data_IF_796206187647
#
_entry.id   IF_796206187647
#
_cell.length_a   1.000
_cell.length_b   1.000
_cell.length_c   1.000
_cell.angle_alpha   90.00
_cell.angle_beta   90.00
_cell.angle_gamma   90.00
#
_symmetry.space_group_name_H-M   'P 1'
#
loop_
_entity.id
_entity.type
_entity.pdbx_description
1 polymer ?
#
# COMPACT_ATOMS: atom_id res chain seq x y z
N UNK A 1 59.54 35.73 -11.61
CA UNK A 1 58.49 36.04 -10.87
C UNK A 1 57.59 34.65 -10.27
N UNK A 2 57.96 34.17 -9.38
CA UNK A 2 56.68 33.04 -8.75
C UNK A 2 57.02 33.56 -7.31
N UNK A 3 55.71 34.29 -6.89
CA UNK A 3 55.49 34.03 -5.25
C UNK A 3 54.65 33.09 -4.90
N UNK A 4 55.14 32.16 -4.10
CA UNK A 4 54.21 31.69 -3.72
C UNK A 4 53.43 31.89 -2.32
N UNK A 5 52.52 32.92 -2.62
CA UNK A 5 51.82 33.20 -1.31
C UNK A 5 51.02 31.51 -0.81
N UNK A 6 51.11 30.90 0.20
CA UNK A 6 49.98 31.23 1.62
C UNK A 6 50.84 29.77 2.59
N UNK A 7 50.82 30.50 3.54
CA UNK A 7 51.03 29.78 4.94
C UNK A 7 49.78 29.56 5.08
N UNK A 8 50.09 27.39 4.89
CA UNK A 8 49.44 26.90 5.84
C UNK A 8 50.04 26.58 7.18
N UNK A 9 49.96 27.43 8.34
CA UNK A 9 50.35 26.69 9.38
C UNK A 9 49.53 25.84 9.60
N UNK A 10 50.06 24.30 9.09
CA UNK A 10 49.63 23.16 9.52
C UNK A 10 50.09 22.81 10.79
N UNK A 11 49.06 23.04 12.04
CA UNK A 11 49.30 22.50 12.95
C UNK A 11 50.00 20.98 13.01
N UNK A 12 51.07 20.99 13.76
CA UNK A 12 51.61 19.06 13.69
C UNK A 12 50.65 18.36 14.32
N UNK A 13 50.76 17.07 13.41
CA UNK A 13 49.23 16.36 13.68
C UNK A 13 49.99 15.42 15.12
N UNK A 14 50.74 15.67 16.00
CA UNK A 14 50.76 15.47 17.17
C UNK A 14 50.45 16.24 17.96
N UNK A 15 50.57 17.73 17.59
CA UNK A 15 49.63 18.40 18.84
C UNK A 15 48.04 18.09 18.69
N UNK A 16 47.64 17.97 17.51
CA UNK A 16 46.22 17.42 17.20
C UNK A 16 45.94 16.18 17.91
N UNK A 17 46.80 15.51 17.91
CA UNK A 17 46.60 13.99 18.59
C UNK A 17 46.70 14.16 20.41
N UNK A 18 47.65 15.04 20.19
CA UNK A 18 48.05 15.67 22.47
C UNK A 18 46.47 16.16 22.64
N UNK A 19 46.21 16.96 22.03
CA UNK A 19 44.74 18.23 22.55
C UNK A 19 43.44 16.50 21.99
N UNK A 20 43.22 16.25 20.98
CA UNK A 20 42.26 15.15 21.08
C UNK A 20 41.97 14.16 22.19
N UNK A 21 43.52 13.34 22.55
CA UNK A 21 43.27 12.77 23.97
C UNK A 21 43.33 13.42 25.19
N UNK A 22 43.88 15.01 25.32
CA UNK A 22 43.56 15.65 26.71
C UNK A 22 42.17 15.63 26.22
N UNK A 23 41.18 16.11 25.46
CA UNK A 23 39.73 16.28 25.39
C UNK A 23 38.65 15.62 25.83
N UNK A 24 39.41 14.21 24.94
CA UNK A 24 38.62 12.50 25.19
C UNK A 24 38.72 12.33 26.31
N UNK A 25 40.06 12.44 27.08
CA UNK A 25 40.36 12.40 28.71
C UNK A 25 39.11 12.67 29.87
N UNK A 26 39.25 14.22 29.68
CA UNK A 26 38.42 15.12 30.19
C UNK A 26 36.83 14.69 29.99
N UNK A 27 36.66 14.55 28.71
CA UNK A 27 35.18 14.55 27.91
C UNK A 27 34.72 12.91 29.08
N UNK A 28 35.51 11.78 29.28
CA UNK A 28 34.94 10.66 29.69
C UNK A 28 35.08 11.13 31.49
N UNK A 29 36.15 12.02 31.84
CA UNK A 29 35.79 11.96 32.86
C UNK A 29 34.80 12.95 33.95
N UNK A 30 34.21 14.14 32.86
CA UNK A 30 32.97 14.86 32.77
C UNK A 30 31.80 13.54 32.61
N UNK A 31 31.61 12.88 31.90
CA UNK A 31 30.67 11.80 31.15
C UNK A 31 30.36 10.87 32.62
N UNK A 32 31.54 10.47 32.83
CA UNK A 32 31.39 9.26 34.14
C UNK A 32 30.82 9.68 35.46
N UNK A 33 31.10 11.44 35.56
CA UNK A 33 31.07 11.74 36.95
C UNK A 33 29.37 12.06 36.50
N UNK A 34 28.71 13.18 35.51
CA UNK A 34 27.32 13.20 35.46
C UNK A 34 26.33 12.31 34.64
N UNK A 35 26.83 11.69 34.23
CA UNK A 35 25.96 10.18 33.69
C UNK A 35 25.26 9.99 34.49
N UNK A 36 26.03 9.14 35.63
CA UNK A 36 25.44 8.07 36.93
C UNK A 36 25.82 6.85 36.52
N UNK A 37 26.45 6.55 35.21
CA UNK A 37 26.64 4.88 34.95
C UNK A 37 27.00 4.32 35.98
N UNK A 38 28.09 4.47 36.94
CA UNK A 38 28.19 3.76 38.05
C UNK A 38 27.33 3.43 38.61
N UNK A 39 25.96 4.42 38.82
CA UNK A 39 25.46 4.52 40.13
C UNK A 39 24.54 3.46 39.54
N UNK A 40 24.04 3.70 37.84
CA UNK A 40 22.78 2.47 37.38
C UNK A 40 23.37 1.18 37.71
N UNK A 41 24.50 1.16 36.97
CA UNK A 41 25.42 -0.07 37.26
C UNK A 41 25.39 -1.08 38.33
N UNK A 42 25.47 0.03 39.90
CA UNK A 42 25.22 -0.12 41.32
C UNK A 42 23.66 -1.01 41.67
N UNK A 43 22.84 0.08 40.81
CA UNK A 43 21.28 -0.29 41.53
C UNK A 43 20.95 -2.15 40.63
N UNK A 44 21.41 -1.85 39.04
CA UNK A 44 20.60 -3.24 38.04
C UNK A 44 21.89 -4.32 39.61
N UNK A 45 22.94 -4.30 40.18
CA UNK A 45 23.28 -5.74 40.98
C UNK A 45 22.21 -5.47 42.41
N UNK A 46 22.13 -4.12 42.41
CA UNK A 46 20.89 -3.93 44.09
C UNK A 46 19.84 -4.76 43.72
N UNK A 47 19.36 -4.79 42.40
CA UNK A 47 18.05 -5.45 42.06
C UNK A 47 18.13 -6.82 41.46
N UNK A 48 19.34 -7.42 41.11
CA UNK A 48 20.28 -8.57 40.73
C UNK A 48 18.92 -10.10 41.39
N UNK A 49 19.20 -10.12 42.80
CA UNK A 49 18.05 -11.12 43.29
C UNK A 49 16.79 -10.92 43.24
N UNK A 50 15.79 -9.85 42.66
CA UNK A 50 14.89 -9.96 42.26
C UNK A 50 14.12 -10.09 41.03
N UNK A 51 15.37 -9.61 40.20
CA UNK A 51 14.92 -10.05 38.55
C UNK A 51 15.76 -10.96 38.18
N UNK A 52 15.18 -12.37 37.81
CA UNK A 52 15.92 -13.42 36.99
C UNK A 52 16.06 -12.84 35.32
N UNK A 53 17.26 -13.05 34.80
CA UNK A 53 18.15 -12.85 33.68
C UNK A 53 17.81 -14.24 33.41
N UNK A 54 17.05 -14.23 32.44
CA UNK A 54 16.61 -15.61 31.51
C UNK A 54 17.38 -15.56 30.10
N UNK A 55 18.09 -16.35 29.40
CA UNK A 55 18.61 -17.16 28.31
C UNK A 55 17.99 -17.21 26.89
N UNK A 56 17.99 -15.97 26.26
CA UNK A 56 16.75 -16.10 25.34
C UNK A 56 17.38 -16.77 24.06
N UNK A 57 16.60 -17.90 23.59
CA UNK A 57 17.48 -18.78 22.75
C UNK A 57 16.42 -18.39 20.96
N UNK A 58 17.61 -17.56 20.35
CA UNK A 58 16.73 -17.36 19.42
C UNK A 58 16.29 -18.30 18.18
N UNK A 59 16.92 -19.21 18.39
CA UNK A 59 15.69 -20.57 17.46
C UNK A 59 14.65 -21.05 18.14
N UNK A 60 14.43 -21.18 19.06
CA UNK A 60 13.29 -21.04 19.97
C UNK A 60 11.95 -19.89 19.67
N UNK A 61 12.96 -19.00 19.60
CA UNK A 61 11.89 -17.58 19.46
C UNK A 61 11.62 -17.36 18.04
N UNK A 62 12.05 -17.77 17.24
CA UNK A 62 12.22 -17.62 15.75
C UNK A 62 11.23 -18.64 15.29
N UNK A 63 11.30 -19.96 16.02
CA UNK A 63 9.44 -21.23 15.78
C UNK A 63 9.10 -20.92 16.38
N UNK A 64 8.90 -20.35 18.06
CA UNK A 64 7.25 -19.75 18.09
C UNK A 64 6.63 -18.83 17.25
N UNK A 65 7.87 -17.50 17.04
CA UNK A 65 7.14 -16.61 16.07
C UNK A 65 6.56 -17.37 14.45
N UNK A 66 7.25 -17.84 13.93
CA UNK A 66 6.38 -18.92 12.70
C UNK A 66 5.48 -19.90 13.04
N UNK A 67 5.24 -20.61 13.84
CA UNK A 67 3.63 -21.12 14.34
C UNK A 67 2.42 -20.03 14.53
N UNK A 68 2.83 -18.73 15.53
CA UNK A 68 1.98 -17.83 15.89
C UNK A 68 1.62 -16.82 14.46
N UNK A 69 2.71 -16.56 13.36
CA UNK A 69 2.31 -16.49 12.15
C UNK A 69 1.52 -16.95 11.13
N UNK A 70 1.60 -18.60 11.36
CA UNK A 70 0.83 -19.81 10.67
C UNK A 70 -0.24 -19.66 11.25
N UNK A 71 -0.73 -19.56 12.11
CA UNK A 71 -1.79 -19.44 13.19
C UNK A 71 -2.76 -18.19 12.71
N UNK A 72 -1.72 -17.21 12.47
CA UNK A 72 -3.13 -16.17 12.32
C UNK A 72 -2.98 -15.86 10.78
N UNK A 73 -1.80 -16.40 9.82
CA UNK A 73 -2.55 -16.33 7.86
C UNK A 73 -3.29 -17.41 7.42
N UNK A 74 -3.30 -18.90 8.71
CA UNK A 74 -4.06 -19.60 8.23
C UNK A 74 -5.38 -18.99 8.91
N UNK A 75 -6.11 -18.30 10.23
CA UNK A 75 -7.38 -17.88 10.24
C UNK A 75 -7.67 -16.55 9.35
N UNK A 76 -6.64 -16.06 8.50
CA UNK A 76 -7.11 -15.16 7.34
C UNK A 76 -7.49 -15.44 6.16
N UNK A 77 -6.77 -16.76 6.11
CA UNK A 77 -7.02 -17.89 4.80
C UNK A 77 -8.44 -17.77 4.96
N UNK A 78 -8.31 -19.09 5.84
CA UNK A 78 -9.93 -19.60 6.00
C UNK A 78 -11.18 -18.33 5.71
N UNK A 79 -11.24 -17.41 6.41
CA UNK A 79 -11.89 -16.35 5.98
C UNK A 79 -12.34 -15.77 4.64
N UNK A 80 -11.26 -15.77 3.98
CA UNK A 80 -10.90 -15.08 2.34
C UNK A 80 -11.60 -16.25 1.88
N UNK A 81 -11.38 -18.06 2.08
CA UNK A 81 -12.01 -18.71 1.36
C UNK A 81 -13.60 -18.53 1.53
N UNK A 82 -14.19 -18.40 2.96
CA UNK A 82 -15.54 -18.43 3.12
C UNK A 82 -15.93 -17.06 2.17
N UNK A 83 -15.49 -16.07 2.07
CA UNK A 83 -15.73 -14.91 1.19
C UNK A 83 -15.88 -15.45 -0.10
N UNK A 84 -14.93 -15.87 -1.08
CA UNK A 84 -15.14 -16.62 -1.43
C UNK A 84 -16.18 -17.52 -2.35
N UNK A 85 -16.07 -18.64 -1.55
CA UNK A 85 -17.35 -19.51 -1.37
C UNK A 85 -19.07 -18.72 -1.73
N UNK A 86 -19.08 -17.75 -0.67
CA UNK A 86 -19.94 -17.40 -0.49
C UNK A 86 -20.48 -16.21 -1.79
N UNK A 87 -19.86 -15.88 -2.37
CA UNK A 87 -19.33 -14.77 -3.70
C UNK A 87 -19.70 -15.46 -4.70
N UNK A 88 -18.92 -17.10 -5.31
CA UNK A 88 -19.50 -17.98 -6.05
C UNK A 88 -21.31 -18.30 -5.96
N UNK A 89 -21.71 -18.82 -4.62
CA UNK A 89 -22.67 -19.50 -4.53
C UNK A 89 -23.70 -18.05 -4.81
N UNK A 90 -23.36 -17.15 -4.68
CA UNK A 90 -24.42 -15.70 -4.91
C UNK A 90 -24.24 -15.36 -5.95
N UNK A 91 -23.07 -15.62 -7.03
CA UNK A 91 -23.39 -15.71 -8.12
C UNK A 91 -23.48 -16.64 -9.17
N UNK A 92 -23.92 -17.89 -8.76
CA UNK A 92 -24.31 -18.87 -9.32
C UNK A 92 -25.97 -19.09 -9.25
N UNK A 93 -26.77 -18.03 -8.28
CA UNK A 93 -27.87 -18.27 -8.04
C UNK A 93 -28.48 -16.93 -8.37
N UNK A 94 -27.72 -15.89 -8.74
CA UNK A 94 -28.12 -14.63 -9.74
C UNK A 94 -28.44 -14.91 -11.05
N UNK A 95 -29.58 -14.39 -11.11
CA UNK A 95 -30.17 -14.18 -12.71
C UNK A 95 -30.11 -12.76 -12.84
N UNK A 96 -29.44 -12.44 -13.88
CA UNK A 96 -29.12 -10.86 -14.68
C UNK A 96 -30.38 -10.40 -14.92
N UNK A 97 -30.84 -8.93 -14.30
CA UNK A 97 -32.04 -8.20 -14.72
C UNK A 97 -31.68 -6.99 -14.97
N UNK A 98 -31.76 -6.26 -16.45
CA UNK A 98 -31.42 -5.18 -17.19
C UNK A 98 -32.50 -3.96 -16.25
N UNK A 99 -33.35 -4.22 -15.83
CA UNK A 99 -34.72 -3.27 -15.16
C UNK A 99 -34.18 -3.33 -13.80
N UNK A 100 -33.42 -4.11 -13.21
CA UNK A 100 -32.93 -3.99 -11.92
C UNK A 100 -32.82 -2.77 -11.33
N UNK A 101 -33.62 -1.77 -10.42
CA UNK A 101 -33.29 -0.93 -9.98
C UNK A 101 -33.50 -1.33 -8.36
N UNK A 102 -31.71 -0.80 -7.96
CA UNK A 102 -31.29 -1.40 -6.67
C UNK A 102 -30.46 -0.04 -5.98
N UNK A 103 -30.55 0.19 -4.50
CA UNK A 103 -30.23 1.48 -4.34
C UNK A 103 -29.22 0.81 -3.15
N UNK A 104 -27.87 1.17 -2.91
CA UNK A 104 -26.72 0.95 -2.43
C UNK A 104 -25.91 2.28 -2.08
N UNK A 105 -25.22 2.45 -0.24
CA UNK A 105 -24.27 3.13 -0.40
C UNK A 105 -22.96 3.28 -0.86
N UNK A 106 -22.98 4.41 -2.18
CA UNK A 106 -21.98 4.57 -2.23
C UNK A 106 -21.31 5.58 -1.63
N UNK A 107 -19.85 5.34 -1.13
CA UNK A 107 -18.68 5.84 0.03
C UNK A 107 -18.31 6.73 -0.53
N UNK A 108 -18.55 7.81 -1.93
CA UNK A 108 -18.30 9.20 -1.92
C UNK A 108 -19.75 10.15 -1.68
N UNK A 109 -20.77 9.59 -1.79
CA UNK A 109 -21.94 10.38 -1.17
C UNK A 109 -22.83 10.13 -0.08
N UNK A 110 -22.25 9.09 0.36
CA UNK A 110 -22.35 8.98 1.92
C UNK A 110 -22.53 10.55 2.65
N UNK A 111 -23.41 10.59 3.38
CA UNK A 111 -23.73 11.81 4.53
C UNK A 111 -23.30 13.14 3.83
N UNK A 112 -23.97 13.07 2.13
CA UNK A 112 -24.48 14.46 1.48
C UNK A 112 -25.78 14.40 1.45
N UNK A 113 -25.77 15.91 1.67
CA UNK A 113 -26.95 16.73 1.73
C UNK A 113 -26.75 17.68 0.22
N UNK A 114 -27.94 17.63 -0.33
CA UNK A 114 -28.04 18.44 -1.31
C UNK A 114 -28.99 20.09 -0.48
N UNK A 115 -29.14 21.10 -1.88
CA UNK A 115 -29.34 22.26 -1.07
C UNK A 115 -30.26 22.66 -0.06
N UNK A 116 -31.43 21.74 -0.54
CA UNK A 116 -32.53 21.90 0.22
C UNK A 116 -32.75 20.86 1.54
N UNK A 117 -31.38 19.94 1.96
CA UNK A 117 -31.22 19.38 3.22
C UNK A 117 -31.77 17.71 2.89
N UNK A 118 -31.70 17.36 1.67
CA UNK A 118 -32.22 15.70 1.47
C UNK A 118 -30.87 14.92 1.35
N UNK A 119 -30.93 13.90 1.56
CA UNK A 119 -29.95 13.29 1.15
C UNK A 119 -29.26 12.52 -0.11
N UNK A 120 -28.74 12.94 -0.91
CA UNK A 120 -28.65 12.91 -2.25
C UNK A 120 -28.83 11.44 -2.56
N UNK A 121 -29.14 10.94 -3.74
CA UNK A 121 -29.22 9.41 -4.01
C UNK A 121 -27.79 8.91 -4.16
N UNK A 122 -28.20 7.70 -3.77
CA UNK A 122 -26.94 6.54 -2.79
C UNK A 122 -26.15 6.94 -1.83
N UNK A 123 -26.51 8.20 -1.38
CA UNK A 123 -26.01 8.76 -0.75
C UNK A 123 -26.28 8.51 0.89
N UNK A 124 -27.67 8.36 1.33
CA UNK A 124 -28.19 7.93 2.19
C UNK A 124 -27.54 8.29 3.74
N UNK A 125 -28.37 8.36 4.92
CA UNK A 125 -27.86 8.30 6.19
C UNK A 125 -26.80 7.03 6.47
N UNK A 126 -25.72 7.12 6.76
CA UNK A 126 -24.86 6.08 7.02
C UNK A 126 -23.91 6.60 8.47
N UNK A 127 -24.24 5.38 9.69
CA UNK A 127 -23.92 6.44 10.33
C UNK A 127 -22.26 5.40 11.24
N UNK A 128 -21.32 6.75 11.29
CA UNK A 128 -19.94 6.27 11.03
C UNK A 128 -19.36 6.77 12.44
N UNK A 129 -18.39 5.73 13.27
CA UNK A 129 -18.11 5.63 14.40
C UNK A 129 -16.71 5.55 14.32
N UNK A 130 -16.03 6.32 15.22
CA UNK A 130 -14.34 6.33 15.27
C UNK A 130 -14.12 4.86 15.85
N UNK A 131 -13.45 4.58 15.45
CA UNK A 131 -12.66 2.95 15.74
C UNK A 131 -11.29 2.85 15.62
N UNK A 132 -10.92 2.22 17.19
CA UNK A 132 -9.54 2.36 17.43
C UNK A 132 -8.97 1.56 16.39
N UNK A 133 -9.28 0.16 16.68
CA UNK A 133 -9.13 -0.85 15.68
C UNK A 133 -8.87 -0.58 14.22
N UNK A 134 -9.45 1.00 13.72
CA UNK A 134 -9.15 1.15 12.54
C UNK A 134 -8.42 2.39 12.34
N UNK A 135 -7.37 2.92 13.15
CA UNK A 135 -6.72 3.90 13.14
C UNK A 135 -7.62 5.37 13.75
N UNK A 136 -8.52 5.33 14.54
CA UNK A 136 -9.60 6.56 14.80
C UNK A 136 -10.39 6.62 13.83
N UNK A 137 -10.12 6.05 12.67
CA UNK A 137 -11.51 6.34 11.66
C UNK A 137 -12.59 6.13 11.57
N UNK A 138 -13.14 7.11 11.19
CA UNK A 138 -14.65 7.26 11.38
C UNK A 138 -15.22 5.87 10.09
N UNK A 139 -15.95 4.76 10.61
CA UNK A 139 -16.37 3.64 9.92
C UNK A 139 -17.67 3.34 10.71
N UNK A 140 -18.04 2.61 9.88
CA UNK A 140 -19.53 1.38 10.13
C UNK A 140 -19.03 0.12 9.60
N UNK A 141 -19.87 -0.44 11.19
CA UNK A 141 -19.07 -1.78 11.47
C UNK A 141 -20.65 -2.85 11.23
N UNK A 142 -21.83 -1.94 10.91
CA UNK A 142 -23.19 -2.76 10.53
C UNK A 142 -23.19 -3.14 8.97
N UNK A 143 -22.41 -2.53 8.12
CA UNK A 143 -22.59 -2.49 6.71
C UNK A 143 -21.73 -1.97 6.26
N UNK A 144 -21.08 -2.50 4.81
CA UNK A 144 -20.15 -2.19 3.86
C UNK A 144 -20.87 -1.63 2.97
N UNK A 145 -19.87 -0.37 2.09
CA UNK A 145 -20.16 0.42 1.40
C UNK A 145 -19.15 -0.05 0.05
N UNK A 146 -20.34 0.90 -0.94
CA UNK A 146 -19.51 0.48 -2.49
C UNK A 146 -18.92 1.79 -3.02
N UNK A 147 -17.76 1.91 -3.35
CA UNK A 147 -16.74 2.65 -4.25
C UNK A 147 -17.10 2.30 -5.92
N UNK A 148 -17.49 3.15 -6.79
CA UNK A 148 -17.47 3.36 -8.14
C UNK A 148 -16.76 4.25 -8.38
N UNK A 149 -15.54 3.59 -9.52
CA UNK A 149 -14.22 4.44 -9.83
C UNK A 149 -15.30 5.67 -11.05
N UNK A 150 -14.90 7.03 -11.02
CA UNK A 150 -15.84 7.94 -11.82
C UNK A 150 -15.58 7.93 -12.99
N UNK A 151 -14.88 6.91 -13.93
CA UNK A 151 -15.13 6.50 -14.85
C UNK A 151 -16.38 5.75 -15.55
N UNK A 152 -16.95 5.27 -14.51
CA UNK A 152 -18.18 4.04 -14.43
C UNK A 152 -19.29 4.70 -13.93
N UNK A 153 -20.80 4.34 -14.47
CA UNK A 153 -21.62 4.93 -14.24
C UNK A 153 -22.09 4.48 -13.63
N UNK A 154 -23.06 5.10 -12.07
CA UNK A 154 -23.35 3.89 -10.95
C UNK A 154 -24.69 3.43 -11.14
N UNK A 155 -25.33 3.56 -12.20
CA UNK A 155 -26.69 3.19 -12.26
C UNK A 155 -26.33 1.99 -13.70
N UNK A 156 -25.52 1.70 -13.90
CA UNK A 156 -24.95 0.74 -15.38
C UNK A 156 -25.93 -0.82 -14.78
N UNK A 157 -26.59 -0.88 -15.81
CA UNK A 157 -27.09 -2.62 -15.29
C UNK A 157 -26.39 -3.54 -15.02
N UNK A 158 -25.16 -3.56 -15.36
CA UNK A 158 -24.49 -4.92 -14.62
C UNK A 158 -23.75 -4.60 -13.54
N UNK A 159 -23.60 -3.64 -12.89
CA UNK A 159 -23.01 -2.99 -11.61
C UNK A 159 -24.20 -2.88 -10.28
N UNK A 160 -25.23 -2.87 -11.23
CA UNK A 160 -26.44 -2.52 -10.16
C UNK A 160 -26.89 -4.46 -9.78
N UNK A 161 -26.77 -5.26 -10.89
CA UNK A 161 -26.55 -6.81 -10.82
C UNK A 161 -25.72 -7.21 -9.92
N UNK A 162 -23.92 -6.55 -10.20
CA UNK A 162 -23.21 -7.53 -9.53
C UNK A 162 -23.48 -6.38 -7.99
N UNK A 163 -23.76 -5.72 -7.75
CA UNK A 163 -23.83 -5.04 -6.28
C UNK A 163 -25.23 -5.37 -5.50
N UNK A 164 -26.13 -5.61 -6.07
CA UNK A 164 -27.04 -6.36 -5.88
C UNK A 164 -26.81 -7.93 -5.17
N UNK A 165 -25.88 -9.15 -5.98
CA UNK A 165 -25.46 -10.27 -5.98
C UNK A 165 -24.31 -10.01 -4.45
N UNK A 166 -23.99 -9.14 -4.35
CA UNK A 166 -22.83 -8.56 -3.62
C UNK A 166 -23.39 -8.69 -1.91
N UNK A 167 -24.51 -8.22 -2.12
CA UNK A 167 -25.15 -7.65 -0.61
C UNK A 167 -25.31 -8.86 0.32
N UNK A 168 -25.18 -10.59 -0.63
CA UNK A 168 -24.95 -11.62 0.26
C UNK A 168 -23.55 -11.70 1.19
N UNK A 169 -22.66 -11.03 0.76
CA UNK A 169 -21.04 -10.57 1.39
C UNK A 169 -21.09 -9.92 2.98
N UNK A 170 -22.09 -9.15 2.88
CA UNK A 170 -22.35 -8.46 4.08
C UNK A 170 -22.65 -9.38 5.31
N UNK A 171 -23.00 -10.43 5.77
CA UNK A 171 -23.73 -11.17 6.54
C UNK A 171 -22.17 -12.37 7.10
N UNK A 172 -21.41 -12.04 5.64
CA UNK A 172 -20.05 -13.10 5.76
C UNK A 172 -19.19 -12.21 6.48
N UNK A 173 -18.67 -10.74 6.06
CA UNK A 173 -18.02 -9.44 6.27
C UNK A 173 -18.29 -9.79 7.93
N UNK A 174 -19.10 -9.25 8.82
CA UNK A 174 -20.04 -9.49 9.74
C UNK A 174 -19.37 -10.15 10.23
N UNK A 175 -19.72 -11.39 10.37
CA UNK A 175 -19.40 -12.92 10.86
C UNK A 175 -18.14 -13.38 11.10
N UNK A 176 -17.33 -12.79 9.88
CA UNK A 176 -15.53 -12.69 10.04
C UNK A 176 -15.09 -12.18 11.16
N UNK A 177 -15.50 -10.46 11.14
CA UNK A 177 -15.12 -9.63 11.75
C UNK A 177 -15.35 -10.19 13.28
N UNK A 178 -16.24 -10.72 13.45
CA UNK A 178 -17.08 -11.22 14.99
C UNK A 178 -16.16 -12.22 15.27
N UNK A 179 -15.43 -13.49 14.55
CA UNK A 179 -14.66 -14.44 14.86
C UNK A 179 -13.16 -14.38 14.77
N UNK A 180 -12.51 -12.95 14.44
CA UNK A 180 -11.52 -12.49 13.85
C UNK A 180 -11.39 -10.97 14.65
N UNK A 181 -11.11 -10.12 15.66
CA UNK A 181 -11.28 -8.63 15.69
C UNK A 181 -10.09 -8.72 15.13
N UNK A 182 -8.80 -9.04 15.08
CA UNK A 182 -7.55 -8.54 14.36
C UNK A 182 -7.70 -8.59 12.98
N UNK A 183 -9.09 -8.85 12.29
CA UNK A 183 -9.11 -8.33 11.04
C UNK A 183 -9.61 -6.85 10.29
N UNK A 184 -8.73 -6.40 9.38
CA UNK A 184 -8.65 -4.99 9.17
C UNK A 184 -9.65 -4.84 7.68
N UNK A 185 -9.21 -4.59 6.83
CA UNK A 185 -10.23 -4.05 5.73
C UNK A 185 -10.42 -5.47 5.33
N UNK A 186 -11.73 -5.97 5.16
CA UNK A 186 -12.09 -7.32 4.21
C UNK A 186 -12.94 -5.99 2.47
N UNK A 187 -12.72 -6.62 1.58
CA UNK A 187 -13.22 -6.40 0.29
C UNK A 187 -13.06 -7.35 -0.58
N UNK A 188 -14.46 -6.99 -1.98
CA UNK A 188 -14.32 -7.24 -2.94
C UNK A 188 -14.48 -7.02 -4.04
N UNK A 189 -13.55 -6.77 -5.16
CA UNK A 189 -13.39 -6.24 -6.62
C UNK A 189 -14.05 -7.04 -7.65
N UNK A 190 -14.72 -6.45 -8.10
CA UNK A 190 -15.52 -7.10 -9.39
C UNK A 190 -15.02 -6.31 -10.30
N UNK A 191 -15.12 -7.58 -11.53
CA UNK A 191 -14.57 -7.33 -12.92
C UNK A 191 -15.52 -6.56 -13.96
N UNK A 192 -16.28 -5.88 -13.44
CA UNK A 192 -17.18 -4.29 -13.48
C UNK A 192 -16.70 -3.52 -13.36
N UNK A 193 -15.76 -3.45 -12.71
CA UNK A 193 -15.12 -2.17 -11.79
C UNK A 193 -15.90 -1.47 -10.46
N UNK A 194 -16.92 -2.06 -9.95
CA UNK A 194 -17.13 -1.49 -8.45
C UNK A 194 -16.03 -2.18 -7.30
N UNK A 195 -16.16 -1.61 -6.03
CA UNK A 195 -15.96 -2.02 -5.03
C UNK A 195 -16.18 -1.95 -4.19
N UNK A 196 -16.40 -3.05 -3.18
CA UNK A 196 -17.12 -3.46 -1.98
C UNK A 196 -16.07 -3.34 -0.66
N UNK A 197 -15.80 -2.35 0.12
CA UNK A 197 -15.63 -2.36 1.86
C UNK A 197 -16.26 -2.27 2.73
N UNK A 198 -15.26 -3.42 3.56
CA UNK A 198 -16.09 -3.12 4.88
C UNK A 198 -15.16 -3.18 6.16
N UNK A 199 -14.88 -2.81 7.02
CA UNK A 199 -16.46 -1.75 7.16
C UNK A 199 -16.80 -0.50 6.61
N UNK A 200 -18.20 -0.08 6.36
CA UNK A 200 -17.89 0.59 5.55
C UNK A 200 -17.08 2.36 5.82
N UNK A 201 -16.48 3.01 5.18
CA UNK A 201 -15.87 4.15 5.25
C UNK A 201 -16.19 5.47 4.26
N UNK A 202 -16.92 6.65 4.62
CA UNK A 202 -16.62 8.00 4.02
C UNK A 202 -15.07 7.87 3.23
N UNK A 203 -15.31 8.08 1.46
CA UNK A 203 -14.23 8.41 0.81
C UNK A 203 -13.64 9.38 0.59
N UNK A 204 -12.99 10.39 0.77
CA UNK A 204 -13.00 11.79 0.27
C UNK A 204 -12.43 11.94 -1.02
N UNK A 205 -12.85 12.76 -2.19
CA UNK A 205 -12.28 13.10 -2.85
C UNK A 205 -10.94 13.62 -2.65
N UNK A 206 -9.86 13.76 -4.40
CA UNK A 206 -8.91 14.57 -3.96
C UNK A 206 -9.38 16.19 -4.06
N UNK A 207 -8.27 17.28 -4.13
CA UNK A 207 -8.84 18.85 -4.37
C UNK A 207 -9.65 19.05 -5.58
N UNK A 208 -9.00 17.94 -6.66
CA UNK A 208 -9.56 18.68 -7.93
C UNK A 208 -11.66 17.73 -7.79
N UNK A 209 -12.20 16.70 -6.92
CA UNK A 209 -13.29 16.51 -6.59
C UNK A 209 -13.01 15.24 -7.26
N UNK A 210 -12.15 14.23 -8.23
CA UNK A 210 -12.23 12.84 -8.64
C UNK A 210 -11.53 11.62 -7.28
N UNK A 211 -12.26 10.66 -7.58
CA UNK A 211 -11.54 9.50 -6.63
C UNK A 211 -10.93 8.79 -7.82
N UNK A 212 -9.48 8.69 -8.14
CA UNK A 212 -8.42 8.01 -9.26
C UNK A 212 -8.56 6.78 -9.00
N UNK A 213 -9.19 6.17 -7.44
CA UNK A 213 -9.11 4.53 -7.25
C UNK A 213 -10.15 3.46 -8.22
N UNK A 214 -8.99 2.79 -8.72
CA UNK A 214 -10.23 1.53 -9.28
C UNK A 214 -9.31 0.37 -9.28
N UNK A 215 -9.98 -0.49 -8.46
CA UNK A 215 -10.14 -1.93 -7.91
C UNK A 215 -8.79 -2.92 -9.01
N UNK A 216 -9.52 -2.47 -9.76
CA UNK A 216 -9.01 -3.64 -11.31
C UNK A 216 -7.49 -3.38 -11.30
N UNK A 217 -7.06 -2.05 -11.27
CA UNK A 217 -5.93 -1.82 -11.55
C UNK A 217 -4.73 -1.85 -10.70
N UNK A 218 -4.88 -2.06 -9.38
CA UNK A 218 -4.49 -2.71 -7.76
C UNK A 218 -3.90 -3.84 -7.84
N UNK A 219 -2.13 -3.92 -7.54
CA UNK A 219 -1.56 -5.11 -7.68
C UNK A 219 -2.04 -6.12 -6.99
N UNK A 220 -3.01 -6.05 -5.73
CA UNK A 220 -3.39 -7.59 -5.90
C UNK A 220 -4.53 -7.73 -6.09
N UNK A 221 -5.27 -7.08 -7.05
CA UNK A 221 -6.36 -7.43 -7.73
C UNK A 221 -5.42 -8.74 -9.27
N UNK A 222 -4.65 -7.18 -9.37
CA UNK A 222 -3.72 -8.57 -10.96
C UNK A 222 -3.31 -9.70 -10.18
N UNK A 223 -2.87 -9.91 -9.10
CA UNK A 223 -1.94 -10.78 -8.95
C UNK A 223 -3.02 -11.95 -9.08
N UNK A 224 -3.87 -12.01 -8.38
CA UNK A 224 -5.21 -12.57 -7.73
C UNK A 224 -5.76 -13.15 -9.50
N UNK A 225 -6.20 -12.08 -9.92
CA UNK A 225 -6.86 -12.06 -11.50
C UNK A 225 -6.12 -12.85 -12.70
N UNK A 226 -4.68 -12.72 -12.25
CA UNK A 226 -3.96 -12.77 -13.57
C UNK A 226 -2.34 -14.29 -12.93
N UNK A 227 -1.80 -14.80 -14.00
CA UNK A 227 -0.75 -15.47 -13.24
C UNK A 227 0.16 -14.59 -14.21
N UNK A 228 1.81 -14.56 -13.37
CA UNK A 228 2.61 -14.11 -13.91
C UNK A 228 3.07 -14.08 -15.30
N UNK A 229 3.26 -13.59 -15.84
CA UNK A 229 3.56 -13.45 -17.71
C UNK A 229 5.13 -12.58 -18.04
N UNK A 230 5.19 -13.04 -19.03
CA UNK A 230 6.86 -12.44 -19.72
C UNK A 230 5.90 -11.31 -21.09
N UNK A 231 6.67 -10.32 -20.74
CA UNK A 231 5.88 -9.40 -21.64
C UNK A 231 6.96 -8.67 -22.86
N UNK A 232 7.11 -8.84 -23.94
CA UNK A 232 8.10 -7.79 -24.39
C UNK A 232 6.90 -6.94 -25.68
N UNK A 233 7.43 -5.53 -24.91
CA UNK A 233 6.99 -4.36 -25.03
C UNK A 233 7.77 -4.11 -26.90
N UNK A 234 7.13 -4.41 -28.07
CA UNK A 234 8.16 -3.51 -29.26
C UNK A 234 7.19 -2.63 -30.05
N UNK A 235 7.96 -1.54 -30.02
CA UNK A 235 7.70 0.01 -30.26
C UNK A 235 7.98 0.46 -31.79
N UNK A 236 7.16 0.85 -32.61
CA UNK A 236 7.73 1.49 -33.77
C UNK A 236 7.80 2.71 -33.63
N UNK A 237 9.14 3.09 -34.26
CA UNK A 237 10.07 4.59 -34.08
C UNK A 237 9.74 4.71 -35.82
N UNK A 238 9.24 4.26 -36.89
CA UNK A 238 9.04 5.05 -38.25
C UNK A 238 9.00 6.25 -37.98
N UNK A 239 8.85 7.33 -39.29
CA UNK A 239 8.92 8.58 -39.67
C UNK A 239 7.54 9.02 -39.26
N UNK A 240 6.36 7.85 -39.32
CA UNK A 240 4.93 7.61 -39.18
C UNK A 240 4.62 8.33 -37.50
N UNK A 241 5.59 7.64 -36.90
CA UNK A 241 5.12 7.84 -34.87
C UNK A 241 5.52 9.47 -34.19
N UNK A 242 6.32 10.12 -35.30
CA UNK A 242 7.00 11.18 -34.92
C UNK A 242 5.21 12.12 -34.73
N UNK A 243 6.35 13.19 -33.51
CA UNK A 243 4.90 13.76 -33.02
C UNK A 243 3.83 13.26 -31.67
N UNK A 244 2.80 13.77 -31.65
CA UNK A 244 2.21 13.01 -31.07
C UNK A 244 2.00 11.83 -30.29
N UNK A 245 2.12 10.33 -31.25
CA UNK A 245 1.96 9.37 -31.12
C UNK A 245 2.73 8.69 -30.75
N UNK A 246 4.52 9.28 -30.78
CA UNK A 246 5.03 8.73 -30.27
C UNK A 246 5.22 9.18 -28.57
N UNK A 247 4.71 10.93 -28.50
CA UNK A 247 4.81 10.88 -27.38
C UNK A 247 3.66 10.06 -26.09
N UNK A 248 2.26 9.61 -27.25
CA UNK A 248 1.07 8.91 -26.48
C UNK A 248 1.99 6.93 -26.31
N UNK A 249 2.95 6.84 -27.56
CA UNK A 249 3.03 5.33 -27.19
C UNK A 249 4.39 5.45 -26.12
N UNK A 250 5.00 6.31 -25.76
CA UNK A 250 5.81 6.65 -24.36
C UNK A 250 5.15 6.98 -23.16
N UNK A 251 4.12 7.27 -23.16
CA UNK A 251 2.99 7.43 -22.07
C UNK A 251 2.11 6.10 -22.06
N UNK A 252 1.76 5.28 -22.63
CA UNK A 252 1.38 3.70 -22.91
C UNK A 252 2.38 2.79 -21.84
N UNK A 253 3.81 3.18 -22.85
CA UNK A 253 5.07 2.10 -22.12
C UNK A 253 5.13 2.80 -20.66
N UNK A 254 4.71 3.68 -20.04
CA UNK A 254 5.46 4.08 -19.06
C UNK A 254 3.91 3.41 -17.90
N UNK A 255 2.71 3.16 -18.61
CA UNK A 255 1.79 3.21 -17.59
C UNK A 255 1.66 1.29 -17.77
N UNK A 256 1.88 0.65 -18.54
CA UNK A 256 2.14 -0.82 -18.40
C UNK A 256 2.25 -1.08 -17.49
N UNK A 257 4.14 -1.07 -17.37
CA UNK A 257 4.65 -1.66 -16.68
C UNK A 257 4.53 -1.63 -14.94
N UNK A 258 3.48 -0.24 -14.71
CA UNK A 258 3.32 -0.13 -13.54
C UNK A 258 2.20 -0.80 -13.21
N UNK A 259 1.68 -1.73 -13.88
CA UNK A 259 0.29 -2.80 -13.32
C UNK A 259 0.87 -3.60 -13.04
N UNK A 260 2.15 -4.22 -13.85
CA UNK A 260 2.85 -5.87 -13.75
C UNK A 260 3.71 -5.91 -12.43
N UNK A 261 4.43 -4.39 -11.44
CA UNK A 261 5.42 -4.46 -10.54
C UNK A 261 4.95 -4.87 -9.28
N UNK A 262 5.46 -6.11 -8.46
CA UNK A 262 5.72 -6.20 -7.71
C UNK A 262 6.89 -7.63 -7.54
N UNK A 263 6.27 -8.86 -8.40
CA UNK A 263 7.32 -10.28 -8.78
C UNK A 263 8.11 -10.21 -9.99
N UNK A 264 8.19 -9.34 -10.86
CA UNK A 264 9.00 -9.35 -11.94
C UNK A 264 10.34 -8.47 -11.96
N UNK A 265 11.55 -8.91 -11.74
CA UNK A 265 12.48 -8.23 -12.06
C UNK A 265 12.63 -6.98 -12.01
N UNK A 266 14.07 -6.50 -11.45
CA UNK A 266 14.29 -4.91 -11.24
C UNK A 266 14.45 -4.94 -13.24
N UNK A 267 13.96 -3.27 -13.53
CA UNK A 267 13.80 -2.78 -15.14
C UNK A 267 15.43 -2.13 -15.22
N UNK A 268 16.36 -1.80 -13.95
CA UNK A 268 17.71 -1.65 -14.23
C UNK A 268 18.74 -2.32 -15.42
N UNK A 269 18.21 -3.83 -15.80
CA UNK A 269 18.99 -4.25 -16.12
C UNK A 269 18.62 -5.04 -17.83
N UNK A 270 17.15 -4.57 -18.58
CA UNK A 270 17.22 -4.99 -19.46
C UNK A 270 16.82 -3.92 -20.25
N UNK A 271 17.35 -2.71 -20.07
CA UNK A 271 17.18 -1.95 -21.80
C UNK A 271 18.41 -2.69 -22.58
N UNK A 272 18.20 -3.72 -23.33
CA UNK A 272 18.82 -4.04 -24.43
C UNK A 272 19.25 -2.79 -25.40
N UNK A 273 19.78 -2.07 -25.38
CA UNK A 273 20.10 -1.28 -26.17
C UNK A 273 20.45 -2.53 -27.55
N UNK A 274 19.30 -2.65 -28.24
CA UNK A 274 19.91 -2.82 -29.87
C UNK A 274 21.18 -1.79 -30.50
N UNK A 275 22.35 -2.29 -31.31
CA UNK A 275 22.92 -1.09 -31.38
C UNK A 275 21.94 -0.42 -32.79
N UNK A 276 21.76 1.11 -32.33
CA UNK A 276 21.36 1.74 -33.99
C UNK A 276 22.48 1.59 -34.98
N UNK A 277 22.33 1.06 -35.78
CA UNK A 277 23.38 0.67 -36.85
C UNK A 277 23.87 2.67 -37.21
N UNK A 278 24.56 3.09 -36.72
CA UNK A 278 25.63 4.35 -37.30
C UNK A 278 25.20 4.12 -38.58
N UNK A 279 25.03 5.61 -39.10
CA UNK A 279 25.06 5.73 -40.58
C UNK A 279 26.77 6.10 -40.97
N UNK A 280 27.03 4.97 -42.36
CA UNK A 280 28.38 5.41 -42.58
C UNK A 280 28.79 7.20 -42.43
N UNK A 281 29.91 7.45 -41.79
CA UNK A 281 30.92 8.75 -42.11
C UNK A 281 31.29 8.79 -43.64
N UNK A 282 30.80 8.88 -44.08
CA UNK A 282 31.31 9.44 -45.83
C UNK A 282 31.87 11.49 -45.62
N UNK A 283 33.12 11.45 -46.08
CA UNK A 283 33.59 12.73 -46.34
C UNK A 283 34.90 13.45 -44.93
N UNK A 284 35.22 12.49 -45.03
CA UNK A 284 36.80 13.21 -44.97
C UNK A 284 37.94 13.10 -46.30
N UNK A 285 37.63 14.43 -47.10
CA UNK A 285 38.54 14.84 -48.01
C UNK A 285 38.22 16.73 -48.10
#
# INVERSE_FOLDING_TARGET
>A
MCYNTHAQMRIPPETVQDWANTLGRQLVALTARYSGALLLQKKYKDIEPIVKMEEVDGNELVQSFAEEMERMLGRKMKSVKRLAEAAEDADLYHEFNATLGFDYYNSMLINTMDDEGNYIELGGEFALEENEHFNKLPVNTQQSNIQVPTNVYNKDPDILNGVYMSEALNDIFISNFEKDPTLTWQYFGSSTGFFRLYPGIRWTPDENGVVTFDARNRNWYIQAATSPKDIIIVVDISGSMKGLRLTIAKHTINTIPRQTRENDLDPASCAIELPALSPPLSNQR
#
